data_IF_453705339034
#
_entry.id   IF_453705339034
#
_cell.length_a   1.000
_cell.length_b   1.000
_cell.length_c   1.000
_cell.angle_alpha   90.00
_cell.angle_beta   90.00
_cell.angle_gamma   90.00
#
_symmetry.space_group_name_H-M   'P 1'
#
loop_
_entity.id
_entity.type
_entity.pdbx_description
1 polymer ?
#
# COMPACT_ATOMS: atom_id res chain seq x y z
N UNK A 1 -42.80 -19.01 17.91
CA UNK A 1 -42.86 -17.67 16.48
C UNK A 1 -42.22 -16.20 17.70
N UNK A 2 -42.90 -15.73 18.07
CA UNK A 2 -42.46 -14.47 19.11
C UNK A 2 -40.61 -14.37 19.32
N UNK A 3 -40.29 -15.94 19.86
CA UNK A 3 -38.66 -15.63 20.32
C UNK A 3 -37.86 -15.66 18.97
N UNK A 4 -38.06 -16.09 17.56
CA UNK A 4 -37.98 -16.00 15.85
C UNK A 4 -37.74 -14.82 15.76
N UNK A 5 -38.26 -13.64 16.07
CA UNK A 5 -38.59 -12.80 15.84
C UNK A 5 -37.38 -11.86 16.58
N UNK A 6 -37.35 -12.18 17.81
CA UNK A 6 -36.66 -11.35 18.58
C UNK A 6 -35.08 -12.01 18.59
N UNK A 7 -34.53 -13.09 18.21
CA UNK A 7 -33.61 -13.30 17.79
C UNK A 7 -33.13 -12.77 16.19
N UNK A 8 -33.84 -12.70 15.54
CA UNK A 8 -33.77 -12.00 14.50
C UNK A 8 -33.19 -10.51 14.03
N UNK A 9 -34.10 -9.76 14.98
CA UNK A 9 -33.90 -8.30 15.47
C UNK A 9 -32.76 -8.36 15.74
N UNK A 10 -32.37 -8.88 16.84
CA UNK A 10 -30.56 -8.67 17.59
C UNK A 10 -29.54 -8.70 16.41
N UNK A 11 -30.00 -10.12 15.84
CA UNK A 11 -28.66 -10.65 14.89
C UNK A 11 -28.46 -9.41 13.60
N UNK A 12 -30.44 -8.60 13.01
CA UNK A 12 -29.62 -7.34 12.17
C UNK A 12 -28.97 -6.42 12.91
N UNK A 13 -29.24 -5.88 14.05
CA UNK A 13 -29.34 -4.69 14.75
C UNK A 13 -27.32 -4.74 14.62
N UNK A 14 -26.90 -6.12 15.45
CA UNK A 14 -25.50 -6.61 15.65
C UNK A 14 -24.87 -6.63 14.65
N UNK A 15 -25.25 -6.78 12.83
CA UNK A 15 -24.83 -7.20 11.58
C UNK A 15 -24.67 -5.63 11.56
N UNK A 16 -25.71 -4.57 12.07
CA UNK A 16 -25.72 -3.16 11.32
C UNK A 16 -24.42 -2.25 12.11
N UNK A 17 -24.63 -3.02 13.23
CA UNK A 17 -23.39 -2.20 14.28
C UNK A 17 -22.13 -2.27 13.73
N UNK A 18 -22.08 -3.80 13.24
CA UNK A 18 -20.24 -3.81 12.51
C UNK A 18 -20.38 -3.99 11.22
N UNK A 19 -21.15 -3.41 10.45
CA UNK A 19 -21.19 -2.73 9.75
C UNK A 19 -20.76 -1.13 9.31
N UNK A 20 -20.91 -0.50 10.51
CA UNK A 20 -20.87 0.73 11.03
C UNK A 20 -19.44 1.02 11.14
N UNK A 21 -19.25 -0.47 12.28
CA UNK A 21 -17.76 0.31 12.74
C UNK A 21 -16.75 0.03 11.65
N UNK A 22 -16.74 -1.08 10.71
CA UNK A 22 -16.00 -1.43 9.37
C UNK A 22 -15.88 -0.26 8.45
N UNK A 23 -17.24 0.34 8.42
CA UNK A 23 -17.07 2.01 7.17
C UNK A 23 -16.52 3.32 8.04
N UNK A 24 -16.57 2.94 9.39
CA UNK A 24 -16.39 4.64 10.01
C UNK A 24 -14.82 4.99 9.87
N UNK A 25 -13.91 3.85 9.49
CA UNK A 25 -12.68 4.33 9.26
C UNK A 25 -12.55 5.44 8.05
N UNK A 26 -13.31 4.39 6.59
CA UNK A 26 -13.18 4.73 5.63
C UNK A 26 -14.25 6.14 5.34
N UNK A 27 -14.91 6.70 6.28
CA UNK A 27 -15.87 7.98 5.99
C UNK A 27 -15.54 9.22 6.69
N UNK A 28 -14.62 8.61 7.66
CA UNK A 28 -13.69 10.09 8.33
C UNK A 28 -11.76 10.25 8.27
N UNK A 29 -11.70 9.37 7.80
CA UNK A 29 -9.94 9.02 6.94
C UNK A 29 -10.20 9.59 5.22
N UNK A 30 -11.00 8.90 4.77
CA UNK A 30 -11.10 8.63 3.17
C UNK A 30 -10.70 7.00 3.15
N UNK A 31 -10.62 7.10 1.08
CA UNK A 31 -10.00 5.80 1.08
C UNK A 31 -8.94 5.27 0.98
N UNK A 32 -8.52 4.18 1.13
CA UNK A 32 -7.32 3.67 1.70
C UNK A 32 -6.46 3.72 0.38
N UNK A 33 -4.61 4.39 0.98
CA UNK A 33 -3.79 5.25 0.68
C UNK A 33 -3.45 4.22 -0.92
N UNK A 34 -2.99 3.96 -1.72
CA UNK A 34 -2.13 3.42 -2.64
C UNK A 34 -0.91 2.46 -2.43
N UNK A 35 -0.74 1.50 -2.37
CA UNK A 35 0.33 0.58 -1.83
C UNK A 35 2.12 1.32 -2.21
N UNK A 36 1.86 2.03 -3.62
CA UNK A 36 2.89 3.03 -4.08
C UNK A 36 2.57 4.05 -4.96
N UNK A 37 3.46 4.98 -4.84
CA UNK A 37 3.37 6.06 -6.65
C UNK A 37 4.69 6.02 -6.63
N UNK A 38 4.82 6.15 -7.75
CA UNK A 38 6.48 6.27 -8.56
C UNK A 38 6.14 7.22 -9.38
N UNK A 39 7.28 7.54 -9.55
CA UNK A 39 7.38 9.60 -10.20
C UNK A 39 8.50 9.36 -10.47
N UNK A 40 9.02 9.25 -12.32
CA UNK A 40 9.95 9.63 -12.76
C UNK A 40 10.46 10.96 -13.27
N UNK A 41 11.22 11.55 -12.22
CA UNK A 41 11.62 13.01 -12.08
C UNK A 41 12.34 13.63 -13.35
N UNK A 42 13.15 12.80 -14.19
CA UNK A 42 13.94 12.57 -15.34
C UNK A 42 13.36 13.03 -16.55
N UNK A 43 13.86 13.54 -17.47
CA UNK A 43 13.58 14.00 -18.87
C UNK A 43 13.89 12.83 -19.63
N UNK A 44 14.57 11.52 -19.14
CA UNK A 44 14.29 10.27 -20.41
C UNK A 44 13.35 9.20 -19.43
N UNK A 45 13.44 8.13 -20.34
CA UNK A 45 12.47 7.30 -20.12
C UNK A 45 13.12 6.23 -19.27
N UNK A 46 12.70 5.56 -18.63
CA UNK A 46 13.66 4.41 -17.43
C UNK A 46 11.93 3.28 -17.41
N UNK A 47 12.99 2.04 -17.13
CA UNK A 47 12.78 0.93 -16.46
C UNK A 47 12.36 0.81 -14.89
N UNK A 48 11.53 0.60 -14.64
CA UNK A 48 11.65 0.75 -12.83
C UNK A 48 11.04 -0.39 -12.79
N UNK A 49 11.82 -1.72 -11.91
CA UNK A 49 11.53 -3.02 -11.46
C UNK A 49 10.84 -2.95 -9.99
N UNK A 50 10.24 -3.03 -9.27
CA UNK A 50 9.58 -2.75 -7.89
C UNK A 50 8.99 -4.33 -7.94
N UNK A 51 10.04 -4.92 -6.51
CA UNK A 51 9.62 -5.92 -5.78
C UNK A 51 9.11 -5.57 -4.31
N UNK A 52 8.39 -6.51 -3.88
CA UNK A 52 8.07 -6.07 -2.20
C UNK A 52 7.90 -7.89 -1.36
N UNK A 53 8.60 -7.70 -0.65
CA UNK A 53 8.54 -8.64 0.53
C UNK A 53 8.19 -8.48 1.82
N UNK A 54 7.43 -9.89 2.19
CA UNK A 54 7.13 -9.55 3.57
C UNK A 54 7.99 -9.75 4.52
N UNK A 55 7.68 -9.92 6.12
CA UNK A 55 8.25 -10.21 7.07
C UNK A 55 9.00 -11.27 7.01
N UNK A 56 8.48 -12.37 5.71
CA UNK A 56 9.28 -13.44 6.04
C UNK A 56 10.40 -13.33 4.69
N UNK A 57 10.87 -12.67 3.85
CA UNK A 57 11.75 -12.60 2.96
C UNK A 57 10.81 -13.24 1.61
N UNK A 58 9.66 -13.53 1.54
CA UNK A 58 8.89 -13.92 0.77
C UNK A 58 8.20 -12.94 -0.82
N UNK A 59 8.72 -12.77 -1.64
CA UNK A 59 8.07 -12.20 -2.84
C UNK A 59 6.50 -11.39 -2.96
N UNK A 60 5.95 -10.66 -2.18
CA UNK A 60 4.38 -10.90 -2.44
C UNK A 60 3.92 -10.23 -3.43
N UNK A 61 4.66 -9.00 -4.30
CA UNK A 61 4.67 -8.55 -5.04
C UNK A 61 5.74 -7.91 -6.00
N UNK A 62 5.91 -8.26 -7.20
CA UNK A 62 7.12 -7.80 -8.26
C UNK A 62 6.12 -7.55 -9.59
N UNK A 63 6.70 -6.64 -9.95
CA UNK A 63 6.51 -5.72 -11.59
C UNK A 63 6.75 -4.61 -11.97
N UNK A 64 7.15 -4.59 -13.43
CA UNK A 64 7.93 -3.88 -13.87
C UNK A 64 7.31 -2.64 -14.25
N UNK A 65 7.43 -1.37 -14.56
CA UNK A 65 6.85 -0.13 -15.07
C UNK A 65 8.12 0.45 -16.03
N UNK A 66 7.26 0.55 -17.45
CA UNK A 66 8.38 1.55 -18.13
C UNK A 66 7.41 3.33 -18.11
N UNK A 67 8.69 3.93 -17.55
CA UNK A 67 8.49 5.42 -16.46
C UNK A 67 8.35 6.37 -18.05
N UNK A 68 7.70 6.42 -18.94
CA UNK A 68 7.85 7.72 -19.75
C UNK A 68 8.33 9.39 -18.69
N UNK A 69 9.13 10.23 -18.95
CA UNK A 69 9.74 11.54 -18.88
C UNK A 69 8.36 11.95 -17.83
N UNK A 70 8.24 12.30 -16.12
CA UNK A 70 7.79 13.22 -15.91
C UNK A 70 6.63 12.11 -15.79
N UNK A 71 6.69 11.25 -15.87
CA UNK A 71 5.53 10.42 -15.03
C UNK A 71 5.19 10.19 -13.85
N UNK A 72 3.58 9.60 -13.39
CA UNK A 72 3.51 8.94 -12.44
C UNK A 72 2.43 8.08 -12.14
N UNK A 73 2.91 6.92 -11.74
CA UNK A 73 1.98 5.21 -11.62
C UNK A 73 1.95 5.34 -10.53
N UNK A 74 0.50 4.99 -10.15
CA UNK A 74 0.09 4.51 -8.82
C UNK A 74 -0.44 3.20 -8.55
N UNK A 75 0.36 2.15 -7.80
CA UNK A 75 -0.32 1.25 -7.53
C UNK A 75 -0.94 0.97 -6.15
N UNK A 76 -2.47 0.30 -6.46
CA UNK A 76 -3.25 0.29 -5.11
C UNK A 76 -2.86 -1.21 -4.44
N UNK A 77 -3.43 -0.63 -3.54
CA UNK A 77 -2.90 -2.41 -2.45
C UNK A 77 -4.17 -3.53 -3.16
N UNK A 78 -4.14 -4.49 -3.00
CA UNK A 78 -4.97 -5.75 -3.66
C UNK A 78 -5.25 -5.75 -2.31
N UNK A 79 -6.26 -6.74 -2.61
CA UNK A 79 -7.27 -6.83 -1.80
C UNK A 79 -7.08 -8.20 -0.21
N UNK A 80 -6.67 -8.92 -0.71
CA UNK A 80 -5.97 -9.43 0.38
C UNK A 80 -4.96 -8.58 0.92
N UNK A 81 -4.41 -8.06 1.21
CA UNK A 81 -3.26 -7.08 1.78
C UNK A 81 -4.23 -6.12 2.55
N UNK A 82 -5.09 -5.67 1.78
CA UNK A 82 -6.35 -4.30 2.46
C UNK A 82 -6.85 -5.29 3.64
N UNK A 83 -7.15 -6.49 3.58
CA UNK A 83 -7.83 -7.47 4.83
C UNK A 83 -7.09 -7.50 5.84
N UNK A 84 -6.22 -7.50 5.29
CA UNK A 84 -4.83 -7.86 5.96
C UNK A 84 -4.58 -6.89 7.13
N UNK A 85 -4.28 -6.21 6.40
CA UNK A 85 -4.10 -4.19 7.14
C UNK A 85 -5.30 -3.69 7.85
N UNK A 86 -5.98 -4.22 7.90
CA UNK A 86 -7.65 -3.40 8.34
C UNK A 86 -7.87 -4.52 9.63
N UNK A 87 -7.33 -5.68 9.86
CA UNK A 87 -7.34 -6.63 10.85
C UNK A 87 -6.08 -5.85 12.00
N UNK A 88 -6.32 -5.50 13.14
CA UNK A 88 -5.27 -5.01 13.81
C UNK A 88 -4.38 -6.48 14.14
N UNK A 89 -3.22 -6.13 13.49
CA UNK A 89 -2.16 -6.60 14.06
C UNK A 89 -2.24 -6.38 15.34
N UNK A 90 -0.97 -8.03 16.40
CA UNK A 90 -0.55 -7.51 17.59
C UNK A 90 1.08 -7.10 17.06
N UNK A 91 1.20 -7.46 15.52
CA UNK A 91 2.86 -6.65 15.73
C UNK A 91 2.67 -6.26 14.43
N UNK A 92 2.81 -4.97 14.05
CA UNK A 92 3.44 -4.03 13.08
C UNK A 92 4.24 -4.71 11.86
N UNK A 93 3.20 -5.74 10.98
CA UNK A 93 4.03 -5.96 9.88
C UNK A 93 4.88 -4.88 8.42
N UNK A 94 6.53 -5.32 8.68
CA UNK A 94 6.93 -4.34 8.37
C UNK A 94 7.38 -4.82 6.48
N UNK A 95 7.08 -4.37 5.35
CA UNK A 95 7.52 -4.90 4.07
C UNK A 95 8.79 -4.13 3.69
N UNK A 96 9.55 -5.09 2.29
CA UNK A 96 10.87 -4.36 2.42
C UNK A 96 10.27 -4.05 1.02
N UNK A 97 10.51 -2.88 0.42
CA UNK A 97 10.65 -2.17 -1.22
C UNK A 97 12.03 -2.05 -1.87
N UNK A 98 12.02 -3.40 -2.74
CA UNK A 98 13.26 -2.85 -3.59
C UNK A 98 12.72 -2.31 -4.72
N UNK A 99 13.27 -1.48 -5.10
CA UNK A 99 13.55 -0.61 -6.14
C UNK A 99 14.69 -0.63 -7.66
N UNK A 100 14.47 -1.37 -8.47
CA UNK A 100 15.52 -1.47 -9.37
C UNK A 100 15.68 -0.69 -10.86
N UNK A 101 16.41 0.27 -10.86
CA UNK A 101 15.96 1.13 -11.81
C UNK A 101 17.23 0.48 -13.28
N UNK A 102 16.87 0.51 -13.91
CA UNK A 102 17.29 0.20 -15.55
C UNK A 102 17.95 -0.93 -15.54
N UNK A 103 17.26 -1.96 -14.93
CA UNK A 103 18.64 -3.54 -14.38
C UNK A 103 19.82 -2.92 -14.07
N UNK A 104 20.22 -2.17 -13.10
CA UNK A 104 21.75 -1.32 -12.89
C UNK A 104 21.60 -0.87 -11.45
N UNK A 105 20.64 0.31 -11.24
CA UNK A 105 20.65 0.72 -9.81
C UNK A 105 20.09 0.01 -8.93
N UNK A 106 19.93 -0.29 -7.74
CA UNK A 106 18.94 -0.95 -6.86
C UNK A 106 19.30 -0.04 -5.25
N UNK A 107 17.45 0.62 -4.92
CA UNK A 107 17.74 0.81 -3.31
C UNK A 107 16.81 -0.05 -2.97
N UNK A 108 16.65 -0.36 -1.05
CA UNK A 108 15.55 -1.11 -0.73
C UNK A 108 15.50 -0.19 0.75
N UNK A 109 13.93 -0.38 1.22
CA UNK A 109 13.67 0.44 2.35
C UNK A 109 12.55 -0.18 3.06
N UNK A 110 12.43 -0.32 4.05
CA UNK A 110 11.60 -1.29 4.72
C UNK A 110 10.30 -0.38 5.16
N UNK A 111 9.37 -0.66 5.10
CA UNK A 111 8.18 0.17 5.54
C UNK A 111 7.07 -0.39 6.05
N UNK A 112 6.92 0.41 7.63
CA UNK A 112 5.72 -0.50 8.28
C UNK A 112 4.62 0.06 7.67
N UNK A 113 3.69 -1.06 6.43
CA UNK A 113 2.80 -0.34 5.78
C UNK A 113 0.95 -0.57 6.60
N UNK A 114 0.33 0.07 6.33
CA UNK A 114 -0.93 0.29 6.79
C UNK A 114 -1.99 1.27 5.98
N UNK A 115 -2.98 0.73 6.30
CA UNK A 115 -3.97 1.32 5.42
C UNK A 115 -4.10 2.50 4.36
N UNK A 116 -3.67 3.63 5.49
CA UNK A 116 -3.19 4.72 5.17
C UNK A 116 -2.17 5.43 5.20
N UNK A 117 -0.99 4.23 5.15
CA UNK A 117 0.05 4.26 4.67
C UNK A 117 0.75 3.76 3.26
N UNK A 118 1.70 4.41 2.45
CA UNK A 118 1.88 3.96 1.04
C UNK A 118 3.38 4.27 1.51
N UNK A 119 4.27 3.63 0.42
CA UNK A 119 5.47 4.11 -0.33
C UNK A 119 5.62 5.13 -1.69
N UNK A 120 6.46 5.81 -1.02
CA UNK A 120 6.60 7.21 -2.14
C UNK A 120 8.02 6.68 -3.02
N UNK A 121 8.00 6.45 -4.06
CA UNK A 121 9.57 6.30 -5.31
C UNK A 121 9.40 7.13 -5.83
N UNK A 122 10.51 7.90 -5.92
CA UNK A 122 11.02 9.35 -6.31
C UNK A 122 12.24 8.58 -7.69
N UNK A 123 12.20 8.65 -8.83
CA UNK A 123 13.75 8.84 -9.21
C UNK A 123 14.33 9.76 -9.55
N UNK A 124 15.37 9.92 -9.77
CA UNK A 124 16.09 11.41 -9.88
C UNK A 124 15.76 12.61 -9.52
N UNK A 125 14.90 12.57 -8.00
CA UNK A 125 14.52 13.44 -7.39
C UNK A 125 15.07 14.98 -6.99
N UNK A 126 17.32 14.52 -6.57
CA UNK A 126 17.89 15.29 -6.65
C UNK A 126 19.22 14.83 -7.22
N UNK A 127 20.56 15.72 -7.94
CA UNK A 127 21.20 15.61 -8.58
C UNK A 127 22.31 14.50 -7.34
N UNK A 128 21.68 13.65 -6.21
CA UNK A 128 22.31 12.73 -5.36
C UNK A 128 23.61 11.49 -6.32
N UNK A 129 24.13 10.72 -5.60
CA UNK A 129 24.72 9.76 -5.86
C UNK A 129 23.63 8.63 -6.54
N UNK A 130 22.38 8.36 -5.69
CA UNK A 130 21.21 7.48 -5.67
C UNK A 130 20.48 8.04 -6.17
N UNK A 131 19.75 7.29 -7.84
CA UNK A 131 19.05 8.27 -8.15
C UNK A 131 17.49 7.59 -7.79
N UNK A 132 17.71 6.68 -6.68
CA UNK A 132 16.35 6.42 -6.25
C UNK A 132 16.12 6.69 -4.97
N UNK A 133 15.08 7.41 -4.81
CA UNK A 133 14.41 7.59 -3.09
C UNK A 133 13.20 6.88 -2.81
N UNK A 134 13.12 6.57 -1.99
CA UNK A 134 12.16 6.10 -1.43
C UNK A 134 11.36 6.75 0.68
N UNK A 135 10.16 7.28 0.03
CA UNK A 135 9.98 7.72 1.43
C UNK A 135 8.65 7.03 2.01
N UNK A 136 7.93 7.33 2.67
CA UNK A 136 6.75 7.18 3.47
C UNK A 136 5.25 8.59 3.40
N UNK A 137 4.53 8.25 3.03
CA UNK A 137 3.62 8.97 2.56
C UNK A 137 2.10 8.36 3.77
N UNK A 138 1.78 9.45 4.88
CA UNK A 138 0.32 9.53 5.89
C UNK A 138 -0.35 9.95 5.54
N UNK A 139 -1.98 9.98 5.38
CA UNK A 139 -2.99 10.21 5.95
C UNK A 139 -3.39 10.64 7.19
#
# INVERSE_FOLDING_TARGET
MKKSYVLLVVVSIVTLIAICLIAMPYIFIGPPLPLFSIHNNDINEHEAVIEIFDSNNESVFKQTYEMAPEAMISQSKPLWMLLQLSIPPENEENYTFKVTLDNNVTNTHQIGLQVWVMADIMLYEDDTENPISIGVSVV
#
